data_IF_565239425153
#
_entry.id   IF_565239425153
#
_cell.length_a   1.000
_cell.length_b   1.000
_cell.length_c   1.000
_cell.angle_alpha   90.00
_cell.angle_beta   90.00
_cell.angle_gamma   90.00
#
_symmetry.space_group_name_H-M   'P 1'
#
loop_
_entity.id
_entity.type
_entity.pdbx_description
1 polymer ?
#
# COMPACT_ATOMS: atom_id res chain seq x y z
N UNK A 1 25.40 -3.60 -14.33
CA UNK A 1 24.35 -4.27 -15.11
C UNK A 1 23.26 -5.10 -13.59
N UNK A 2 22.25 -4.87 -14.12
CA UNK A 2 21.00 -6.13 -13.47
C UNK A 2 20.39 -5.42 -12.32
N UNK A 3 19.40 -4.75 -11.69
CA UNK A 3 18.73 -4.97 -11.12
C UNK A 3 17.64 -5.46 -11.74
N UNK A 4 17.60 -7.07 -10.95
CA UNK A 4 16.71 -7.97 -11.21
C UNK A 4 14.96 -7.20 -11.65
N UNK A 5 14.42 -7.23 -12.34
CA UNK A 5 12.85 -6.87 -12.46
C UNK A 5 11.54 -8.25 -11.28
N UNK A 6 12.68 -7.94 -10.28
CA UNK A 6 11.60 -8.62 -9.38
C UNK A 6 10.41 -7.75 -8.96
N UNK A 7 9.48 -7.95 -9.44
CA UNK A 7 8.21 -7.56 -8.67
C UNK A 7 8.22 -6.49 -7.51
N UNK A 8 8.36 -5.73 -7.65
CA UNK A 8 8.42 -4.70 -6.42
C UNK A 8 6.76 -4.75 -5.36
N UNK A 9 6.75 -5.37 -4.53
CA UNK A 9 5.51 -5.21 -4.15
C UNK A 9 4.90 -3.62 -3.09
N UNK A 10 4.05 -3.28 -3.97
CA UNK A 10 3.59 -2.32 -3.61
C UNK A 10 2.19 -1.90 -2.43
N UNK A 11 2.52 -1.47 -1.10
CA UNK A 11 1.34 -1.35 -0.11
C UNK A 11 0.41 -0.31 -0.56
N UNK A 12 -0.52 -0.53 -0.70
CA UNK A 12 -1.50 0.83 -0.81
C UNK A 12 -2.54 1.03 0.42
N UNK A 13 -2.35 2.46 0.84
CA UNK A 13 -3.31 2.77 2.58
C UNK A 13 -4.15 3.07 1.84
N UNK A 14 -5.23 2.66 1.66
CA UNK A 14 -6.71 3.67 1.75
C UNK A 14 -7.53 4.16 3.08
N UNK A 15 -8.28 4.83 3.41
CA UNK A 15 -9.16 5.48 4.07
C UNK A 15 -10.64 5.54 3.70
N UNK A 16 -11.21 5.02 4.40
CA UNK A 16 -13.20 4.81 4.46
C UNK A 16 -13.47 6.18 4.37
N UNK A 17 -13.81 7.23 3.54
CA UNK A 17 -14.60 8.70 3.69
C UNK A 17 -15.80 8.05 3.21
N UNK A 18 -16.65 7.85 3.91
CA UNK A 18 -18.00 7.38 3.17
C UNK A 18 -19.20 8.54 2.44
N UNK A 19 -19.28 7.65 1.05
CA UNK A 19 -19.51 6.53 0.90
C UNK A 19 -18.18 5.52 0.01
N UNK A 20 -16.89 6.20 -0.07
CA UNK A 20 -15.92 6.28 -0.83
C UNK A 20 -14.60 5.77 0.17
N UNK A 21 -13.68 4.79 -0.77
CA UNK A 21 -12.62 4.29 -0.64
C UNK A 21 -11.41 5.25 -1.23
N UNK A 22 -10.41 5.96 -0.05
CA UNK A 22 -9.48 7.26 -0.60
C UNK A 22 -7.99 6.97 -0.40
N UNK A 23 -7.28 6.80 -1.57
CA UNK A 23 -5.85 5.65 -1.06
C UNK A 23 -5.39 7.39 -0.65
N UNK A 24 -4.39 7.41 0.58
CA UNK A 24 -4.03 8.16 1.15
C UNK A 24 -2.02 8.00 0.89
N UNK A 25 -1.81 6.48 0.71
CA UNK A 25 -0.09 6.49 0.76
C UNK A 25 -0.06 5.57 0.06
N UNK A 26 1.01 5.36 -1.28
CA UNK A 26 1.12 4.30 -1.86
C UNK A 26 3.27 4.15 -1.72
N UNK A 27 3.37 2.94 -1.24
CA UNK A 27 4.89 2.68 -1.17
C UNK A 27 4.87 1.05 -1.43
N UNK A 28 6.65 1.27 -1.10
CA UNK A 28 7.44 -0.13 -1.19
C UNK A 28 7.64 -1.06 -0.05
N UNK A 29 7.52 0.29 0.60
CA UNK A 29 8.02 0.35 2.09
C UNK A 29 6.90 -0.23 3.53
N UNK A 30 6.73 -1.86 3.51
CA UNK A 30 5.73 -2.37 4.30
C UNK A 30 5.56 -1.47 5.42
N UNK A 31 6.31 -1.26 6.68
CA UNK A 31 6.49 -0.47 7.59
C UNK A 31 5.82 0.16 7.76
N UNK A 32 5.80 1.81 6.77
CA UNK A 32 5.59 3.09 6.84
C UNK A 32 4.22 2.68 6.25
N UNK A 33 3.51 1.54 5.73
CA UNK A 33 2.57 1.41 5.25
C UNK A 33 1.57 0.90 6.33
N UNK A 34 2.06 0.08 7.48
CA UNK A 34 1.54 -0.35 8.74
C UNK A 34 1.28 0.87 9.69
N UNK A 35 2.65 2.01 9.84
CA UNK A 35 2.70 3.14 10.71
C UNK A 35 1.44 3.60 10.27
N UNK A 36 1.32 5.02 9.07
CA UNK A 36 0.21 4.85 8.71
C UNK A 36 -1.32 4.80 8.78
N UNK A 37 -1.40 3.47 8.94
CA UNK A 37 -2.45 2.76 9.10
C UNK A 37 -2.92 3.03 10.49
N UNK A 38 -2.44 2.62 11.58
CA UNK A 38 -2.29 2.41 12.87
C UNK A 38 -2.45 4.43 13.04
N UNK A 39 -2.01 4.94 12.51
CA UNK A 39 -2.14 6.73 12.56
C UNK A 39 -3.37 6.97 12.49
N UNK A 40 -4.19 6.22 11.24
CA UNK A 40 -5.40 6.77 10.95
C UNK A 40 -6.41 5.87 11.71
N UNK A 41 -6.23 4.47 11.97
CA UNK A 41 -7.28 3.80 13.17
C UNK A 41 -8.39 2.78 12.46
N UNK A 42 -9.54 2.73 12.59
CA UNK A 42 -10.71 1.79 11.93
C UNK A 42 -10.71 2.28 10.74
N UNK A 43 -10.54 2.81 10.52
CA UNK A 43 -11.50 3.28 8.75
C UNK A 43 -10.76 2.82 7.95
N UNK A 44 -9.26 1.92 8.15
CA UNK A 44 -8.25 1.95 6.98
C UNK A 44 -7.89 0.60 6.79
N UNK A 45 -7.67 0.18 5.30
CA UNK A 45 -7.14 -0.95 4.51
C UNK A 45 -5.58 -0.61 3.99
N UNK A 46 -5.19 -1.83 3.97
CA UNK A 46 -3.75 -1.87 2.97
C UNK A 46 -3.96 -2.57 1.99
N UNK A 47 -3.49 -2.57 1.51
CA UNK A 47 -3.47 -3.43 0.00
C UNK A 47 -2.09 -3.75 -0.33
N UNK A 48 -2.25 -5.18 -0.82
CA UNK A 48 -0.77 -4.93 -1.29
C UNK A 48 -0.71 -5.86 -3.07
N UNK A 49 -0.09 -5.23 -3.53
CA UNK A 49 0.16 -5.27 -5.15
C UNK A 49 1.27 -5.88 -5.46
N UNK A 50 0.99 -6.97 -5.90
CA UNK A 50 2.62 -7.84 -6.15
C UNK A 50 2.61 -7.77 -7.85
N UNK A 51 3.39 -6.86 -8.65
CA UNK A 51 3.31 -7.58 -10.33
C UNK A 51 3.49 -8.85 -10.80
N UNK A 52 2.48 -9.52 -11.28
CA UNK A 52 2.58 -10.42 -12.26
C UNK A 52 3.73 -10.10 -12.99
N UNK A 53 4.79 -10.98 -13.36
CA UNK A 53 6.09 -10.91 -14.43
C UNK A 53 5.37 -11.36 -15.06
N UNK A 54 5.61 -11.05 -16.54
CA UNK A 54 4.47 -11.50 -17.92
C UNK A 54 6.18 -12.24 -18.40
#
# INVERSE_FOLDING_TARGET
>A
MQLADTPATTYVVSVFEMPNWRTVLTTKDKQKSFDMAKEIGDKVRIEEITPKVK
#
